data_IF_378445990666
#
_entry.id   IF_378445990666
#
_cell.length_a   1.000
_cell.length_b   1.000
_cell.length_c   1.000
_cell.angle_alpha   90.00
_cell.angle_beta   90.00
_cell.angle_gamma   90.00
#
_symmetry.space_group_name_H-M   'P 1'
#
loop_
_entity.id
_entity.type
_entity.pdbx_description
1 polymer ?
#
# COMPACT_ATOMS: atom_id res chain seq x y z
N UNK A 1 23.87 0.52 11.84
CA UNK A 1 24.43 -0.05 10.82
C UNK A 1 23.28 0.08 9.40
N UNK A 2 23.47 1.14 8.48
CA UNK A 2 22.81 1.23 7.55
C UNK A 2 22.61 0.75 6.55
N UNK A 3 21.72 0.22 6.65
CA UNK A 3 20.74 -0.51 5.44
C UNK A 3 20.58 0.19 4.61
N UNK A 4 20.97 0.85 3.95
CA UNK A 4 19.92 1.46 2.66
C UNK A 4 21.14 1.05 1.42
N UNK A 5 20.05 -0.52 1.72
CA UNK A 5 20.23 -1.76 0.55
C UNK A 5 19.98 -1.38 -1.09
N UNK A 6 20.92 -1.26 -2.04
CA UNK A 6 20.87 -0.48 -2.97
C UNK A 6 19.83 -0.81 -3.88
N UNK A 7 18.97 0.97 -4.53
CA UNK A 7 18.18 0.46 -5.60
C UNK A 7 18.46 -0.30 -6.57
N UNK A 8 17.51 -1.96 -7.07
CA UNK A 8 17.66 -2.61 -8.13
C UNK A 8 18.07 -1.70 -9.58
N UNK A 9 18.94 -2.08 -9.98
CA UNK A 9 19.38 -1.53 -11.50
C UNK A 9 18.44 -2.64 -12.24
N UNK A 10 18.01 -2.27 -13.60
CA UNK A 10 17.30 -3.10 -14.05
C UNK A 10 15.74 -3.61 -13.62
N UNK A 11 14.62 -2.71 -13.83
CA UNK A 11 13.45 -2.86 -14.16
C UNK A 11 12.48 -3.67 -13.09
N UNK A 12 13.33 -4.27 -11.72
CA UNK A 12 12.66 -5.62 -11.50
C UNK A 12 12.60 -4.75 -9.94
N UNK A 13 11.15 -5.13 -9.81
CA UNK A 13 10.60 -4.48 -8.26
C UNK A 13 10.91 -5.18 -7.29
N UNK A 14 11.13 -5.79 -6.29
CA UNK A 14 11.60 -6.62 -5.15
C UNK A 14 10.21 -7.06 -4.51
N UNK A 15 9.85 -8.51 -4.01
CA UNK A 15 8.96 -9.07 -3.84
C UNK A 15 8.44 -9.22 -2.39
N UNK A 16 7.71 -9.06 -1.70
CA UNK A 16 7.10 -9.56 -0.47
C UNK A 16 5.95 -10.36 -0.98
N UNK A 17 5.92 -11.85 -0.16
CA UNK A 17 5.01 -13.04 -0.33
C UNK A 17 4.45 -12.67 -1.94
N UNK A 18 5.43 -12.74 -2.77
CA UNK A 18 4.87 -13.24 -4.07
C UNK A 18 4.31 -11.50 -4.47
N UNK A 19 3.94 -10.68 -4.02
CA UNK A 19 3.39 -9.16 -4.65
C UNK A 19 4.65 -8.23 -4.60
N UNK A 20 5.33 -7.70 -6.04
CA UNK A 20 6.13 -6.91 -6.60
C UNK A 20 5.95 -5.33 -5.87
N UNK A 21 6.82 -4.79 -5.23
CA UNK A 21 6.41 -3.78 -4.33
C UNK A 21 7.05 -2.96 -4.38
N UNK A 22 7.18 -1.49 -4.66
CA UNK A 22 8.26 0.14 -4.72
C UNK A 22 8.87 0.21 -2.90
N UNK A 23 9.39 1.00 -2.79
CA UNK A 23 9.49 1.94 -1.97
C UNK A 23 8.33 3.31 -2.02
N UNK A 24 7.87 3.88 -1.10
CA UNK A 24 7.21 5.27 -1.58
C UNK A 24 8.17 5.99 -1.77
N UNK A 25 9.27 6.30 -1.01
CA UNK A 25 10.20 7.27 -2.01
C UNK A 25 10.51 7.58 -3.60
N UNK A 26 10.97 6.08 -3.87
CA UNK A 26 10.79 5.60 -4.95
C UNK A 26 9.95 5.95 -5.97
N UNK A 27 8.68 5.64 -5.46
CA UNK A 27 7.72 6.00 -6.22
C UNK A 27 7.18 7.14 -6.18
N UNK A 28 7.43 8.48 -5.48
CA UNK A 28 7.18 9.81 -5.56
C UNK A 28 8.38 10.16 -6.14
N UNK A 29 9.58 9.81 -5.96
CA UNK A 29 10.45 10.40 -6.95
C UNK A 29 10.73 10.22 -8.43
N UNK A 30 9.99 8.93 -9.15
CA UNK A 30 9.57 8.60 -10.02
C UNK A 30 8.58 9.00 -11.02
N UNK A 31 7.27 9.54 -10.30
CA UNK A 31 6.25 10.18 -10.56
C UNK A 31 6.45 11.72 -10.74
N UNK A 32 7.14 12.56 -9.96
CA UNK A 32 7.53 13.61 -9.58
C UNK A 32 8.60 13.79 -11.03
N UNK A 33 9.61 12.97 -11.67
CA UNK A 33 10.07 12.70 -12.79
C UNK A 33 9.08 13.33 -14.12
N UNK A 34 8.24 11.59 -14.27
CA UNK A 34 7.19 11.88 -15.08
C UNK A 34 6.43 13.25 -15.48
N UNK A 35 5.73 13.76 -13.88
CA UNK A 35 5.13 14.82 -14.14
C UNK A 35 5.19 16.35 -13.27
N UNK A 36 6.58 16.75 -14.29
CA UNK A 36 7.21 17.92 -13.74
C UNK A 36 6.23 19.02 -12.89
N UNK A 37 4.95 19.10 -13.82
CA UNK A 37 3.57 19.82 -13.24
C UNK A 37 3.12 19.81 -12.16
N UNK A 38 3.18 19.09 -11.75
CA UNK A 38 2.62 18.47 -10.38
C UNK A 38 3.18 18.47 -9.81
N UNK A 39 2.80 19.36 -8.41
CA UNK A 39 3.39 19.50 -6.90
C UNK A 39 4.13 18.37 -6.22
N UNK A 40 5.27 18.17 -5.89
CA UNK A 40 5.61 16.86 -5.36
C UNK A 40 4.71 16.33 -3.64
N UNK A 41 4.31 17.42 -3.05
CA UNK A 41 3.23 17.24 -2.00
C UNK A 41 2.00 16.28 -2.60
N UNK A 42 1.07 16.88 -3.73
CA UNK A 42 0.21 16.21 -4.45
C UNK A 42 0.49 14.84 -4.82
N UNK A 43 1.70 14.47 -5.59
CA UNK A 43 2.07 13.18 -5.57
C UNK A 43 2.27 12.33 -5.11
N UNK A 44 2.49 12.62 -3.15
CA UNK A 44 2.26 11.82 -2.07
C UNK A 44 1.42 11.99 -0.77
N UNK A 45 0.56 12.42 -1.49
CA UNK A 45 -0.70 12.49 -0.83
C UNK A 45 -1.51 11.66 -1.77
N UNK A 46 -1.54 11.78 -2.73
CA UNK A 46 -2.27 10.60 -3.94
C UNK A 46 -1.48 9.29 -3.96
N UNK A 47 -0.21 9.11 -3.27
CA UNK A 47 -0.21 7.74 -3.07
C UNK A 47 -0.66 7.11 -1.91
N UNK A 48 -0.07 8.25 -1.09
CA UNK A 48 -0.97 8.09 0.50
C UNK A 48 -2.77 7.28 0.03
N UNK A 49 -3.69 8.21 -0.01
CA UNK A 49 -4.80 7.52 -1.10
C UNK A 49 -5.03 6.12 -1.72
N UNK A 50 -4.07 6.24 -2.25
CA UNK A 50 -4.28 4.50 -3.48
C UNK A 50 -3.50 3.57 -2.40
N UNK A 51 -2.30 3.81 -1.68
CA UNK A 51 -2.25 2.72 -0.72
C UNK A 51 -3.52 2.34 0.13
N UNK A 52 -3.73 3.56 0.95
CA UNK A 52 -5.08 4.01 1.64
C UNK A 52 -6.35 2.40 0.73
N UNK A 53 -6.46 3.33 -0.38
CA UNK A 53 -7.20 2.44 -1.09
C UNK A 53 -7.33 0.80 -1.61
N UNK A 54 -6.06 0.52 -1.75
CA UNK A 54 -5.40 -0.74 -1.92
C UNK A 54 -4.88 -2.04 -0.48
N UNK A 55 -5.12 -1.11 0.51
CA UNK A 55 -4.29 -1.90 1.68
C UNK A 55 -5.24 -1.77 2.39
N UNK A 56 -6.32 -0.73 2.50
CA UNK A 56 -7.50 -0.72 3.14
C UNK A 56 -8.66 -2.28 2.24
N UNK A 57 -7.84 -3.05 1.59
CA UNK A 57 -8.20 -4.17 0.69
C UNK A 57 -8.69 -5.21 2.23
N UNK A 58 -10.04 -5.89 1.02
CA UNK A 58 -10.53 -6.96 1.94
C UNK A 58 -9.26 -7.96 2.88
N UNK A 59 -9.47 -7.83 4.14
CA UNK A 59 -8.73 -8.89 4.64
C UNK A 59 -8.23 -10.16 4.32
N UNK A 60 -6.91 -10.60 3.90
CA UNK A 60 -6.85 -12.17 3.72
C UNK A 60 -7.27 -12.79 4.63
N UNK A 61 -7.38 -12.69 6.13
CA UNK A 61 -7.31 -13.06 6.95
C UNK A 61 -7.98 -12.11 7.91
N UNK A 62 -8.89 -12.59 8.65
CA UNK A 62 -9.50 -12.11 10.21
C UNK A 62 -9.23 -12.89 11.42
N UNK A 63 -9.03 -12.11 12.06
CA UNK A 63 -9.38 -13.10 13.63
C UNK A 63 -11.19 -13.53 13.47
N UNK A 64 -11.26 -15.01 14.43
CA UNK A 64 -12.19 -15.55 14.08
C UNK A 64 -13.42 -14.70 15.14
N UNK A 65 -12.33 -13.95 16.21
CA UNK A 65 -13.63 -13.25 17.03
C UNK A 65 -14.54 -12.11 16.05
N UNK A 66 -13.46 -11.37 15.11
CA UNK A 66 -14.08 -10.68 14.08
C UNK A 66 -15.31 -10.85 13.47
N UNK A 67 -15.10 -12.19 12.91
CA UNK A 67 -16.42 -13.19 12.14
C UNK A 67 -17.54 -13.29 13.49
N UNK A 68 -16.97 -13.69 14.52
CA UNK A 68 -18.14 -13.79 15.78
C UNK A 68 -19.00 -12.69 15.94
N UNK A 69 -18.43 -11.88 16.37
CA UNK A 69 -19.10 -10.10 16.30
C UNK A 69 -20.02 -9.89 15.04
N UNK A 70 -19.45 -10.10 13.98
CA UNK A 70 -20.18 -9.17 12.92
C UNK A 70 -21.37 -10.68 12.81
N UNK A 71 -21.36 -11.80 13.49
CA UNK A 71 -22.44 -12.68 13.18
C UNK A 71 -23.56 -12.47 14.57
N UNK A 72 -23.02 -11.84 15.91
CA UNK A 72 -24.24 -11.17 16.58
C UNK A 72 -24.69 -10.16 15.75
N UNK A 73 -23.92 -9.32 15.43
CA UNK A 73 -24.78 -7.99 14.72
C UNK A 73 -25.75 -7.92 13.56
N UNK A 74 -25.43 -9.41 12.80
CA UNK A 74 -26.67 -9.16 11.89
C UNK A 74 -27.55 -10.12 12.57
N UNK A 75 -27.30 -11.17 13.68
CA UNK A 75 -28.71 -11.48 14.31
C UNK A 75 -29.56 -11.09 15.10
N UNK A 76 -28.94 -9.45 15.68
CA UNK A 76 -29.84 -8.61 16.08
C UNK A 76 -30.86 -7.62 15.53
N UNK A 77 -30.19 -7.89 13.96
CA UNK A 77 -31.00 -7.19 12.91
C UNK A 77 -32.26 -7.73 12.02
N UNK A 78 -33.00 -8.87 12.33
CA UNK A 78 -33.82 -9.56 11.98
C UNK A 78 -34.56 -9.47 13.04
#
# INVERSE_FOLDING_TARGET
MNDLESAPADGAFPHVEGLAVVTFAAAAARLAGEFPGIPAARIEALLVREWEAFCAGRPLVIPAAVEDGAREMLGDAG
#
